data_IF_340430077531
#
_entry.id   IF_340430077531
#
_cell.length_a   1.000
_cell.length_b   1.000
_cell.length_c   1.000
_cell.angle_alpha   90.00
_cell.angle_beta   90.00
_cell.angle_gamma   90.00
#
_symmetry.space_group_name_H-M   'P 1'
#
loop_
_entity.id
_entity.type
_entity.pdbx_description
1 polymer ?
#
# COMPACT_ATOMS: atom_id res chain seq x y z
N UNK A 1 -80.95 -10.68 -16.76
CA UNK A 1 -81.46 -9.18 -17.05
C UNK A 1 -81.29 -9.44 -15.03
N UNK A 2 -80.35 -8.63 -14.57
CA UNK A 2 -80.01 -8.26 -13.49
C UNK A 2 -78.97 -9.01 -12.26
N UNK A 3 -77.64 -9.21 -11.88
CA UNK A 3 -77.11 -8.39 -11.29
C UNK A 3 -77.10 -8.40 -10.05
N UNK A 4 -76.26 -9.28 -9.29
CA UNK A 4 -74.91 -8.99 -8.49
C UNK A 4 -75.51 -8.73 -6.90
N UNK A 5 -74.25 -9.44 -6.09
CA UNK A 5 -73.75 -8.78 -5.20
C UNK A 5 -73.99 -9.51 -3.65
N UNK A 6 -73.13 -9.56 -2.70
CA UNK A 6 -72.71 -9.57 -1.80
C UNK A 6 -73.49 -10.03 -0.45
N UNK A 7 -73.15 -10.24 0.61
CA UNK A 7 -72.74 -10.06 2.48
C UNK A 7 -72.36 -11.20 2.14
N UNK A 8 -71.33 -10.40 3.69
CA UNK A 8 -70.42 -10.80 4.58
C UNK A 8 -71.19 -11.98 5.56
N UNK A 9 -70.09 -12.74 5.99
CA UNK A 9 -69.91 -12.77 7.55
C UNK A 9 -68.72 -13.44 8.03
N UNK A 10 -68.38 -13.49 9.46
CA UNK A 10 -67.10 -14.02 9.98
C UNK A 10 -67.67 -15.25 10.33
N UNK A 11 -66.82 -16.14 10.82
CA UNK A 11 -66.63 -17.02 11.87
C UNK A 11 -65.51 -17.82 12.39
N UNK A 12 -65.37 -18.04 13.44
CA UNK A 12 -63.56 -18.32 14.19
C UNK A 12 -64.06 -19.90 14.16
N UNK A 13 -62.81 -19.86 13.56
CA UNK A 13 -62.00 -21.75 13.80
C UNK A 13 -60.46 -21.97 14.46
N UNK A 14 -61.17 -22.94 15.46
CA UNK A 14 -59.96 -23.45 16.79
C UNK A 14 -58.59 -23.53 15.94
N UNK A 15 -57.37 -23.34 16.76
CA UNK A 15 -56.14 -23.55 16.94
C UNK A 15 -55.80 -24.20 17.13
N UNK A 16 -55.00 -25.38 16.28
CA UNK A 16 -54.67 -26.78 17.05
C UNK A 16 -53.66 -26.97 16.18
N UNK A 17 -52.36 -27.13 16.92
CA UNK A 17 -51.04 -27.76 16.36
C UNK A 17 -50.50 -27.63 14.97
N UNK A 18 -49.16 -27.20 15.11
CA UNK A 18 -48.25 -27.58 14.51
C UNK A 18 -46.93 -27.60 14.94
N UNK A 19 -46.17 -28.37 15.20
CA UNK A 19 -44.77 -28.53 15.93
C UNK A 19 -44.13 -28.72 14.59
N UNK A 20 -43.65 -27.24 14.49
CA UNK A 20 -42.21 -27.32 13.32
C UNK A 20 -41.14 -27.24 13.66
N UNK A 21 -40.89 -28.31 13.49
CA UNK A 21 -38.80 -28.48 13.94
C UNK A 21 -37.90 -27.75 12.81
N UNK A 22 -37.61 -26.84 13.34
CA UNK A 22 -36.63 -25.85 12.35
C UNK A 22 -35.29 -26.57 12.23
N UNK A 23 -34.71 -26.71 10.93
CA UNK A 23 -33.56 -27.73 10.41
C UNK A 23 -32.51 -27.21 11.19
N UNK A 24 -31.45 -28.00 11.76
CA UNK A 24 -30.11 -28.34 11.53
C UNK A 24 -29.36 -27.42 10.65
N UNK A 25 -28.64 -27.23 11.79
CA UNK A 25 -26.88 -26.42 11.06
C UNK A 25 -26.69 -25.77 9.79
N UNK A 26 -26.15 -24.24 10.43
CA UNK A 26 -26.12 -23.43 10.04
C UNK A 26 -24.64 -23.07 10.91
N UNK A 27 -23.37 -23.67 10.31
CA UNK A 27 -22.10 -23.40 10.63
C UNK A 27 -21.97 -22.63 10.01
N UNK A 28 -20.95 -21.61 11.31
CA UNK A 28 -21.01 -19.77 10.84
C UNK A 28 -19.21 -20.20 10.08
N UNK A 29 -19.47 -19.40 8.87
CA UNK A 29 -18.34 -19.35 7.81
C UNK A 29 -17.84 -18.56 9.01
N UNK A 30 -16.34 -18.86 9.40
CA UNK A 30 -15.48 -18.05 9.41
C UNK A 30 -14.85 -17.35 8.46
N UNK A 31 -15.53 -16.13 8.96
CA UNK A 31 -14.76 -14.54 7.90
C UNK A 31 -13.63 -14.20 8.91
N UNK A 32 -12.14 -15.08 8.15
CA UNK A 32 -11.31 -14.48 8.24
C UNK A 32 -11.21 -12.67 8.32
N UNK A 33 -11.56 -12.11 8.58
CA UNK A 33 -10.69 -10.78 8.19
C UNK A 33 -9.93 -10.55 8.31
N UNK A 34 -8.93 -10.49 7.13
CA UNK A 34 -7.47 -10.53 7.10
C UNK A 34 -7.22 -8.60 7.51
N UNK A 35 -6.38 -9.20 8.43
CA UNK A 35 -5.91 -7.85 9.67
C UNK A 35 -5.43 -7.43 8.39
N UNK A 36 -5.92 -6.13 7.69
CA UNK A 36 -5.20 -4.50 7.06
C UNK A 36 -3.83 -4.68 7.87
N UNK A 37 -2.89 -5.19 8.41
CA UNK A 37 -1.52 -4.60 8.94
C UNK A 37 -1.41 -2.95 7.62
N UNK A 38 -1.50 -2.14 8.65
CA UNK A 38 -1.36 -0.51 8.04
C UNK A 38 0.27 -0.22 8.01
N UNK A 39 0.86 -0.09 7.05
CA UNK A 39 2.16 -0.20 6.51
C UNK A 39 2.53 0.85 8.15
N UNK A 40 3.54 0.30 8.46
CA UNK A 40 4.47 1.22 9.65
C UNK A 40 4.71 2.89 8.92
N UNK A 41 5.22 3.85 10.11
CA UNK A 41 5.17 5.16 9.47
C UNK A 41 6.97 4.80 8.38
N UNK A 42 6.46 5.71 7.44
CA UNK A 42 7.42 5.57 6.71
C UNK A 42 8.34 6.89 7.12
N UNK A 43 9.38 6.22 7.70
CA UNK A 43 10.92 7.88 8.02
C UNK A 43 11.77 7.89 7.17
N UNK A 44 11.81 9.40 6.61
CA UNK A 44 12.83 9.61 5.05
C UNK A 44 13.97 10.69 5.81
N UNK A 45 14.83 10.68 5.76
CA UNK A 45 15.93 11.70 5.43
C UNK A 45 16.23 11.78 4.01
N UNK A 46 16.13 13.69 3.89
CA UNK A 46 16.12 14.36 2.70
C UNK A 46 16.97 15.44 3.18
N UNK A 47 17.36 16.10 1.60
CA UNK A 47 17.74 17.70 2.23
C UNK A 47 17.15 18.45 2.14
N UNK A 48 16.75 19.66 3.26
CA UNK A 48 15.51 20.75 3.54
C UNK A 48 15.55 21.51 2.38
N UNK A 49 16.94 21.55 1.10
CA UNK A 49 16.64 21.97 0.07
C UNK A 49 16.10 21.32 -1.14
N UNK A 50 16.13 20.01 -0.89
CA UNK A 50 15.70 18.78 -1.91
C UNK A 50 14.14 19.34 -2.47
N UNK A 51 14.08 19.64 -3.35
CA UNK A 51 12.46 19.92 -3.60
C UNK A 51 11.57 18.78 -4.26
N UNK A 52 12.41 18.12 -5.37
CA UNK A 52 11.87 16.37 -5.85
C UNK A 52 11.85 15.76 -4.73
N UNK A 53 12.64 15.79 -3.58
CA UNK A 53 12.12 14.69 -2.11
C UNK A 53 10.82 15.10 -1.31
N UNK A 54 10.92 16.50 -1.66
CA UNK A 54 9.45 16.83 -0.90
C UNK A 54 8.51 16.11 -1.57
N UNK A 55 8.56 16.52 -3.32
CA UNK A 55 7.63 15.82 -4.48
C UNK A 55 7.02 14.25 -3.93
N UNK A 56 8.29 13.74 -3.67
CA UNK A 56 8.00 11.87 -3.89
C UNK A 56 7.55 12.46 -1.86
N UNK A 57 8.08 12.81 -0.94
CA UNK A 57 6.84 12.38 0.17
C UNK A 57 5.66 13.17 -0.07
N UNK A 58 5.05 14.03 -0.66
CA UNK A 58 3.81 14.54 -1.16
C UNK A 58 3.32 13.32 -1.59
N UNK A 59 3.89 12.87 -2.93
CA UNK A 59 3.26 11.36 -3.53
C UNK A 59 2.88 10.24 -2.33
N UNK A 60 3.77 10.07 -1.30
CA UNK A 60 3.70 9.33 -0.67
C UNK A 60 2.38 9.29 0.37
N UNK A 61 2.46 10.55 1.04
CA UNK A 61 1.22 11.20 1.79
C UNK A 61 -0.19 10.81 0.77
N UNK A 62 -0.14 11.49 -0.28
CA UNK A 62 -1.57 11.20 -0.98
C UNK A 62 -1.65 9.69 -1.34
N UNK A 63 -0.54 8.91 -1.54
CA UNK A 63 -0.91 7.31 -1.53
C UNK A 63 -0.90 6.78 -0.02
N UNK A 64 -1.69 7.87 1.06
CA UNK A 64 -2.04 7.07 2.05
C UNK A 64 -1.20 6.25 3.68
N UNK A 65 0.25 6.76 2.91
CA UNK A 65 1.29 6.49 3.96
C UNK A 65 1.84 7.57 5.01
N UNK A 66 1.99 7.28 6.19
CA UNK A 66 2.03 8.11 7.34
C UNK A 66 3.46 8.43 7.07
N UNK A 67 3.91 9.23 6.56
CA UNK A 67 5.45 10.15 6.82
C UNK A 67 5.91 11.09 7.85
N UNK A 68 7.37 10.61 8.10
CA UNK A 68 8.04 11.46 9.38
C UNK A 68 9.26 11.73 8.45
N UNK A 69 9.49 13.13 8.25
CA UNK A 69 10.31 13.57 7.86
C UNK A 69 11.46 13.99 8.39
N UNK A 70 13.08 13.60 8.49
CA UNK A 70 13.91 14.30 9.07
C UNK A 70 15.37 14.88 8.06
N UNK A 71 15.15 16.13 8.27
CA UNK A 71 16.04 16.99 7.79
C UNK A 71 17.66 16.62 8.19
N UNK A 72 18.45 16.65 6.97
CA UNK A 72 20.05 16.52 7.35
C UNK A 72 20.71 16.98 6.35
N UNK A 73 21.55 17.62 6.86
CA UNK A 73 22.56 18.14 5.39
C UNK A 73 23.53 17.01 4.82
N UNK A 74 23.78 16.38 5.63
CA UNK A 74 24.67 15.08 4.90
C UNK A 74 23.74 13.52 5.29
N UNK A 75 23.61 13.30 3.51
CA UNK A 75 22.64 11.70 4.15
C UNK A 75 24.38 10.39 3.98
N UNK A 76 25.20 10.84 3.32
CA UNK A 76 26.40 9.45 3.13
C UNK A 76 26.11 8.72 4.56
N UNK A 77 26.12 9.16 6.30
CA UNK A 77 26.17 8.48 7.01
C UNK A 77 24.94 7.65 7.43
N UNK A 78 23.82 8.10 6.82
CA UNK A 78 22.56 7.78 6.57
C UNK A 78 22.61 6.22 6.03
N UNK A 79 23.43 6.78 4.53
CA UNK A 79 23.14 5.54 3.50
C UNK A 79 23.79 4.91 3.28
N UNK A 80 25.13 4.61 3.88
CA UNK A 80 25.94 3.47 4.93
C UNK A 80 25.48 3.48 6.14
N UNK A 81 24.91 3.69 7.08
CA UNK A 81 23.97 2.42 7.71
C UNK A 81 22.69 1.67 7.29
N UNK A 82 22.17 2.20 6.76
CA UNK A 82 21.30 1.38 5.84
C UNK A 82 21.92 0.44 4.82
N UNK A 83 23.32 0.22 4.42
CA UNK A 83 23.81 -0.31 3.51
C UNK A 83 23.43 0.18 2.03
N UNK A 84 23.11 0.89 1.56
CA UNK A 84 23.00 1.99 0.60
C UNK A 84 24.40 2.04 0.12
N UNK A 85 24.73 1.21 -1.05
CA UNK A 85 25.99 1.54 -1.84
C UNK A 85 25.54 2.67 -3.02
N UNK A 86 26.81 3.41 -3.56
CA UNK A 86 27.15 4.08 -4.69
C UNK A 86 26.23 3.67 -5.69
N UNK A 87 26.09 2.53 -6.18
CA UNK A 87 25.35 2.14 -7.61
C UNK A 87 23.65 2.11 -7.09
N UNK A 88 23.47 2.32 -5.88
CA UNK A 88 21.85 2.27 -5.44
C UNK A 88 21.72 3.59 -5.20
N UNK A 89 22.71 4.85 -4.90
CA UNK A 89 22.12 5.70 -4.13
C UNK A 89 21.78 6.69 -5.03
N UNK A 90 20.36 7.47 -4.09
CA UNK A 90 20.12 8.49 -4.48
C UNK A 90 19.45 9.74 -3.83
N UNK A 91 19.05 10.83 -4.06
CA UNK A 91 18.76 12.11 -3.29
C UNK A 91 18.06 11.58 -1.61
N UNK A 92 17.58 11.06 -1.53
CA UNK A 92 17.05 10.63 -0.34
C UNK A 92 17.04 8.76 0.35
N UNK A 93 16.73 9.08 1.06
CA UNK A 93 16.75 7.09 1.80
C UNK A 93 15.70 7.32 2.78
N UNK A 94 14.67 6.18 2.95
CA UNK A 94 13.71 6.26 3.69
C UNK A 94 13.29 4.83 4.36
N UNK A 95 12.88 4.65 5.48
CA UNK A 95 12.62 2.87 5.84
C UNK A 95 11.21 2.97 6.10
N UNK A 96 11.00 2.12 6.05
CA UNK A 96 9.02 1.31 6.33
C UNK A 96 9.24 -0.76 6.74
N UNK A 97 8.94 -0.62 7.62
CA UNK A 97 8.72 -1.76 8.56
C UNK A 97 10.18 -2.86 8.23
N UNK A 98 11.02 -2.20 8.38
CA UNK A 98 12.42 -2.60 8.27
C UNK A 98 13.17 -2.61 6.81
N UNK A 99 12.10 -1.99 5.65
CA UNK A 99 12.80 -2.18 4.88
C UNK A 99 13.61 -0.82 4.53
N UNK A 100 14.94 -0.77 3.81
CA UNK A 100 15.53 0.15 3.24
C UNK A 100 14.27 0.95 2.09
N UNK A 101 14.04 1.99 1.34
CA UNK A 101 13.68 2.41 0.38
C UNK A 101 14.42 3.74 -0.23
N UNK A 102 15.23 3.72 -1.20
CA UNK A 102 16.38 4.48 -1.54
C UNK A 102 15.85 5.22 -3.19
N UNK A 103 15.68 6.62 -3.08
CA UNK A 103 15.25 7.29 -4.03
C UNK A 103 13.59 6.96 -4.23
N UNK A 104 13.53 7.57 -5.41
CA UNK A 104 11.76 8.12 -6.01
C UNK A 104 11.10 7.01 -6.16
N UNK A 105 11.36 5.68 -5.94
CA UNK A 105 10.58 4.85 -5.77
C UNK A 105 8.98 4.61 -5.57
N UNK A 106 8.29 4.37 -6.85
CA UNK A 106 6.75 4.46 -6.69
C UNK A 106 5.93 3.78 -5.02
N UNK A 107 5.19 4.49 -4.98
CA UNK A 107 4.40 3.63 -3.63
C UNK A 107 3.70 2.56 -4.07
N UNK A 108 3.40 2.22 -5.02
CA UNK A 108 3.03 0.70 -5.57
C UNK A 108 3.68 -0.18 -5.33
N UNK A 109 5.32 0.17 -5.54
CA UNK A 109 5.71 -0.60 -5.54
C UNK A 109 6.52 -1.33 -3.94
N UNK A 110 6.84 -0.10 -3.35
CA UNK A 110 6.33 0.04 -1.64
C UNK A 110 5.51 -0.52 -1.09
N UNK A 111 3.78 -0.51 -1.50
CA UNK A 111 3.01 -1.29 -1.16
C UNK A 111 3.14 -3.40 -1.69
N UNK A 112 3.94 -2.99 -2.50
CA UNK A 112 3.96 -4.63 -3.18
C UNK A 112 5.04 -5.50 -2.19
N UNK A 113 6.40 -4.69 -1.81
CA UNK A 113 7.10 -4.87 -0.96
C UNK A 113 6.57 -5.48 0.14
N UNK A 114 5.65 -4.14 0.88
CA UNK A 114 4.64 -4.69 2.01
C UNK A 114 4.27 -5.91 2.33
N UNK A 115 3.87 -5.95 1.36
CA UNK A 115 2.38 -7.37 1.13
C UNK A 115 3.47 -8.40 1.14
N UNK A 116 4.16 -8.63 0.03
CA UNK A 116 4.92 -9.79 -0.78
C UNK A 116 6.12 -10.16 0.73
N UNK A 117 6.28 -9.25 1.62
CA UNK A 117 7.74 -8.74 2.76
C UNK A 117 8.65 -10.25 2.43
N UNK A 118 9.14 -9.72 1.08
CA UNK A 118 10.74 -10.52 0.30
C UNK A 118 11.57 -10.43 1.68
N UNK A 119 12.69 -11.45 1.60
CA UNK A 119 14.15 -11.34 2.38
C UNK A 119 14.63 -10.46 1.61
N UNK A 120 14.97 -9.46 1.70
CA UNK A 120 15.44 -8.31 1.19
C UNK A 120 15.81 -7.55 2.60
N UNK A 121 16.72 -6.69 1.59
CA UNK A 121 17.36 -5.27 2.86
C UNK A 121 16.01 -3.98 2.32
N UNK A 122 15.91 -3.78 1.12
CA UNK A 122 14.84 -2.96 0.54
C UNK A 122 15.07 -2.93 -0.85
N UNK A 123 14.74 -1.67 -1.69
CA UNK A 123 14.22 -1.39 -2.95
C UNK A 123 14.78 -0.13 -2.90
N UNK A 124 15.43 0.05 -4.11
CA UNK A 124 15.92 1.51 -5.00
C UNK A 124 15.69 2.14 -6.00
N UNK A 125 15.39 3.18 -6.71
CA UNK A 125 15.30 3.66 -7.87
C UNK A 125 16.70 4.74 -7.94
N UNK A 126 17.43 3.71 -8.17
CA UNK A 126 19.05 4.61 -8.42
C UNK A 126 19.23 6.30 -9.09
N UNK A 127 19.60 6.84 -8.94
CA UNK A 127 19.87 8.03 -9.60
C UNK A 127 18.60 8.59 -9.42
N UNK A 128 18.44 9.76 -10.36
CA UNK A 128 17.61 10.40 -10.28
C UNK A 128 16.55 10.47 -11.41
N UNK A 129 15.79 9.30 -11.74
CA UNK A 129 15.18 9.27 -13.29
C UNK A 129 14.00 10.07 -13.72
N UNK A 130 13.98 10.83 -14.57
CA UNK A 130 13.14 11.70 -14.57
C UNK A 130 11.64 10.86 -15.12
N UNK A 131 10.50 11.55 -14.54
CA UNK A 131 9.21 11.44 -14.18
C UNK A 131 9.04 10.20 -13.49
N UNK A 132 10.37 9.52 -12.47
CA UNK A 132 9.87 9.41 -11.21
C UNK A 132 8.75 9.82 -10.48
N UNK A 133 8.35 9.11 -9.10
CA UNK A 133 7.66 10.27 -8.35
C UNK A 133 8.30 11.57 -7.70
N UNK A 134 7.40 12.85 -7.98
CA UNK A 134 8.58 13.66 -7.25
C UNK A 134 9.57 14.58 -8.06
N UNK A 135 9.74 13.67 -9.53
CA UNK A 135 10.46 13.86 -10.33
C UNK A 135 10.22 14.32 -12.14
N UNK A 136 8.73 13.89 -11.93
CA UNK A 136 7.89 14.83 -13.34
C UNK A 136 8.15 16.04 -13.68
N UNK A 137 8.16 16.13 -15.06
CA UNK A 137 8.50 17.28 -15.53
C UNK A 137 7.35 17.70 -16.53
N UNK A 138 6.70 18.59 -16.56
CA UNK A 138 5.55 18.63 -17.61
C UNK A 138 5.95 19.22 -19.02
N UNK A 139 5.17 17.87 -20.08
CA UNK A 139 5.67 18.14 -21.50
C UNK A 139 6.89 17.08 -21.38
N UNK A 140 7.38 16.23 -20.83
CA UNK A 140 8.45 15.62 -20.78
C UNK A 140 8.30 13.97 -20.47
N UNK A 141 7.89 13.39 -21.48
CA UNK A 141 8.06 11.53 -21.14
C UNK A 141 9.21 10.91 -19.96
N UNK A 142 8.30 10.12 -19.29
CA UNK A 142 9.19 9.66 -18.16
C UNK A 142 10.47 9.07 -18.99
N UNK A 143 11.69 8.77 -17.92
CA UNK A 143 12.65 7.90 -18.44
C UNK A 143 12.63 6.78 -17.62
N UNK A 144 12.43 5.48 -18.96
CA UNK A 144 13.04 4.29 -18.52
C UNK A 144 13.64 3.82 -17.40
N UNK A 145 13.26 2.98 -16.58
CA UNK A 145 14.10 2.86 -15.07
C UNK A 145 13.70 1.67 -14.32
N UNK A 146 14.74 1.08 -13.00
CA UNK A 146 14.03 -0.20 -12.96
C UNK A 146 14.47 0.20 -11.19
N UNK A 147 13.45 -0.09 -10.67
CA UNK A 147 13.25 -0.38 -9.15
C UNK A 147 14.49 -1.82 -8.57
N UNK A 148 15.38 -1.68 -8.11
CA UNK A 148 16.17 -2.32 -7.73
C UNK A 148 15.70 -3.60 -6.19
N UNK A 149 15.97 -4.19 -6.41
CA UNK A 149 15.58 -5.30 -4.78
C UNK A 149 17.55 -5.20 -4.78
N UNK A 150 17.86 -4.92 -3.37
CA UNK A 150 19.09 -5.47 -2.79
C UNK A 150 19.05 -6.26 -1.45
N UNK A 151 19.82 -7.12 -1.31
CA UNK A 151 20.32 -7.84 0.07
C UNK A 151 21.52 -7.42 0.56
N UNK A 152 21.41 -7.53 2.24
CA UNK A 152 22.65 -6.74 2.97
C UNK A 152 24.22 -7.81 2.25
N UNK A 153 23.73 -8.96 1.75
CA UNK A 153 24.91 -9.65 1.29
C UNK A 153 25.60 -9.30 -0.06
N UNK A 154 25.21 -7.91 -0.42
CA UNK A 154 25.21 -7.09 -1.96
C UNK A 154 24.81 -8.24 -3.25
N UNK A 155 23.65 -8.98 -3.44
CA UNK A 155 22.77 -9.43 -3.42
C UNK A 155 21.98 -7.95 -4.37
N UNK A 156 21.78 -8.30 -6.14
CA UNK A 156 20.80 -7.45 -6.52
C UNK A 156 19.85 -7.96 -7.54
N UNK A 157 18.46 -7.62 -7.35
CA UNK A 157 17.44 -8.20 -8.93
C UNK A 157 16.38 -7.71 -8.85
N UNK A 158 16.18 -7.20 -10.74
CA UNK A 158 15.04 -6.16 -10.77
C UNK A 158 13.73 -6.72 -10.20
N UNK A 159 13.30 -5.25 -9.25
CA UNK A 159 11.75 -5.83 -8.66
C UNK A 159 11.03 -5.41 -9.41
N UNK A 160 10.96 -4.12 -10.44
CA UNK A 160 9.65 -3.47 -11.07
C UNK A 160 10.72 -2.77 -12.68
N UNK A 161 9.98 -2.51 -13.25
CA UNK A 161 10.31 -1.76 -14.30
C UNK A 161 9.21 -0.41 -14.88
N UNK A 162 9.92 0.78 -14.97
CA UNK A 162 8.87 2.07 -15.45
C UNK A 162 9.13 2.35 -16.71
#
# INVERSE_FOLDING_TARGET
MWTLGALTLAGAGAVLLASAEAPRDATPAAVTEALAMEPGVVKVWKSPTCGCCGGWVDHMREAGFEVEVVDTQDLRPIKAEHGVTDDLASCHTAVVDGYVVEGHVPAADIRRLLAERPDIAGIAAPGMPTGSPGMEVPGRPADAYDVVAFTRDGGRTVFASH
#
